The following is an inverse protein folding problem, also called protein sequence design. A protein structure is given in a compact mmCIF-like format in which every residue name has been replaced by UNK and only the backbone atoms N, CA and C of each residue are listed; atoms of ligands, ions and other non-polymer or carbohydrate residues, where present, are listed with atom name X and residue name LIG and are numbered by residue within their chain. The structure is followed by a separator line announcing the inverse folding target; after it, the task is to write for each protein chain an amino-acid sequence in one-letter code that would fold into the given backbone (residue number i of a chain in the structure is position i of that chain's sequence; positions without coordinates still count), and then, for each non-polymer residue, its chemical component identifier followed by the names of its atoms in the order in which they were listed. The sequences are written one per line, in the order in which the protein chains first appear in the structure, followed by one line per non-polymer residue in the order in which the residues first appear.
data_IF_168860060919
#
_entry.id   IF_168860060919
#
_cell.length_a   1.000
_cell.length_b   1.000
_cell.length_c   1.000
_cell.angle_alpha   90.00
_cell.angle_beta   90.00
_cell.angle_gamma   90.00
#
_symmetry.space_group_name_H-M   'P 1'
#
loop_
_entity.id
_entity.type
_entity.pdbx_description
1 polymer ?
#
# COMPACT_ATOMS: atom_id res chain seq x y z
N UNK A 1 42.22 -1.53 -45.28
CA UNK A 1 41.90 -1.77 -44.13
C UNK A 1 40.90 -1.31 -43.52
N UNK A 2 39.49 -2.47 -43.63
CA UNK A 2 38.28 -2.26 -43.19
C UNK A 2 38.19 -3.65 -42.38
N UNK A 3 38.37 -4.00 -41.01
CA UNK A 3 37.50 -4.70 -40.27
C UNK A 3 36.23 -4.14 -39.83
N UNK A 4 35.24 -4.71 -39.76
CA UNK A 4 34.27 -5.05 -38.99
C UNK A 4 34.27 -5.43 -37.29
N UNK A 5 34.31 -4.39 -36.74
CA UNK A 5 34.62 -4.84 -35.29
C UNK A 5 33.28 -4.84 -34.87
N UNK A 6 33.24 -6.55 -35.03
CA UNK A 6 31.59 -7.10 -34.21
C UNK A 6 32.07 -7.17 -32.95
N UNK A 7 31.88 -5.90 -32.14
CA UNK A 7 31.69 -6.28 -30.68
C UNK A 7 31.19 -7.90 -30.44
N UNK A 8 31.66 -8.28 -29.20
CA UNK A 8 31.60 -9.30 -28.50
C UNK A 8 30.11 -9.56 -28.18
N UNK A 9 29.42 -10.57 -27.85
CA UNK A 9 28.06 -10.83 -27.55
C UNK A 9 28.13 -9.97 -26.08
N UNK A 10 29.06 -10.41 -25.17
CA UNK A 10 29.35 -10.25 -24.10
C UNK A 10 29.24 -8.52 -23.81
N UNK A 11 29.81 -7.91 -25.42
CA UNK A 11 29.76 -6.29 -24.65
C UNK A 11 28.41 -5.90 -25.11
N UNK A 12 27.90 -6.22 -25.74
CA UNK A 12 26.02 -6.29 -26.52
C UNK A 12 25.29 -6.31 -25.08
N UNK A 13 25.93 -7.62 -24.17
CA UNK A 13 24.47 -7.58 -23.21
C UNK A 13 24.63 -6.25 -22.25
N UNK A 14 26.49 -6.10 -21.73
CA UNK A 14 26.43 -4.72 -21.20
C UNK A 14 25.83 -3.24 -21.49
N UNK A 15 25.33 -3.05 -22.83
CA UNK A 15 24.87 -2.02 -23.54
C UNK A 15 23.30 -2.17 -23.55
N UNK A 16 22.88 -3.32 -23.69
CA UNK A 16 21.45 -3.68 -23.69
C UNK A 16 20.89 -3.49 -21.89
N UNK A 17 22.12 -3.65 -20.94
CA UNK A 17 21.65 -3.65 -19.95
C UNK A 17 21.77 -2.08 -19.17
N UNK A 18 22.26 -0.90 -19.91
CA UNK A 18 21.94 0.21 -19.85
C UNK A 18 20.88 1.01 -20.37
N UNK A 19 20.23 0.54 -21.15
CA UNK A 19 19.28 0.70 -21.66
C UNK A 19 17.60 0.49 -21.37
N UNK A 20 17.89 -1.02 -20.31
CA UNK A 20 17.28 -1.02 -20.01
C UNK A 20 16.75 -1.09 -18.77
N UNK A 21 18.09 0.00 -17.99
CA UNK A 21 17.56 0.46 -16.29
C UNK A 21 17.21 1.97 -16.66
N UNK A 22 16.43 2.63 -17.93
CA UNK A 22 16.04 3.80 -18.28
C UNK A 22 14.56 3.74 -17.96
N UNK A 23 14.00 2.69 -18.25
CA UNK A 23 12.64 2.43 -18.45
C UNK A 23 11.79 2.07 -17.34
N UNK A 24 12.56 1.34 -16.18
CA UNK A 24 11.79 0.85 -15.35
C UNK A 24 11.65 2.05 -13.90
N UNK A 25 11.90 3.49 -14.36
CA UNK A 25 11.53 4.73 -13.46
C UNK A 25 9.54 4.38 -13.37
N UNK A 26 9.14 3.46 -13.77
CA UNK A 26 7.48 3.19 -13.25
C UNK A 26 7.63 4.10 -11.83
N UNK A 27 7.13 5.08 -11.84
CA UNK A 27 6.40 6.00 -11.13
C UNK A 27 7.19 5.26 -9.54
N UNK A 28 7.60 5.51 -8.59
CA UNK A 28 7.80 5.45 -7.33
C UNK A 28 6.34 5.88 -6.64
N UNK A 29 5.23 5.36 -7.01
CA UNK A 29 4.39 5.56 -5.90
C UNK A 29 4.72 5.18 -4.25
N UNK A 30 4.91 6.81 -4.17
CA UNK A 30 4.70 7.22 -2.96
C UNK A 30 3.86 6.42 -2.31
N UNK A 31 3.78 5.56 -1.62
CA UNK A 31 3.23 5.13 -0.95
C UNK A 31 3.73 6.25 0.63
N UNK A 32 2.22 7.64 0.09
CA UNK A 32 2.14 7.81 1.19
C UNK A 32 1.17 7.00 1.97
N UNK A 33 2.15 6.32 2.93
CA UNK A 33 1.85 5.97 4.61
C UNK A 33 1.40 7.12 4.62
N UNK A 34 0.47 7.65 4.40
CA UNK A 34 -0.73 8.91 4.61
C UNK A 34 -0.81 8.18 6.64
N UNK A 35 0.17 8.89 7.17
CA UNK A 35 0.17 8.97 8.70
C UNK A 35 -1.10 9.60 9.42
N UNK A 36 -2.17 8.18 8.66
CA UNK A 36 -3.54 8.80 9.62
C UNK A 36 -4.03 9.18 10.71
N UNK A 37 -3.92 9.84 11.53
CA UNK A 37 -3.84 9.87 12.79
C UNK A 37 -4.56 8.82 13.57
N UNK A 38 -4.29 8.49 13.95
CA UNK A 38 -4.68 7.17 14.75
C UNK A 38 -5.82 7.46 15.99
N UNK A 39 -6.73 7.69 16.40
CA UNK A 39 -7.00 7.35 17.59
C UNK A 39 -6.80 6.70 18.34
N UNK A 40 -7.22 6.71 19.90
CA UNK A 40 -7.11 5.15 20.75
C UNK A 40 -8.77 5.69 21.10
N UNK A 41 -9.99 6.79 21.21
CA UNK A 41 -11.21 6.73 21.50
C UNK A 41 -11.78 6.37 19.93
N UNK A 42 -13.16 5.31 20.51
CA UNK A 42 -13.88 5.78 19.32
C UNK A 42 -14.82 6.43 19.34
N UNK A 43 -15.47 6.87 17.93
CA UNK A 43 -16.95 7.69 17.61
C UNK A 43 -17.91 6.45 17.74
N UNK A 44 -18.57 6.52 18.91
CA UNK A 44 -19.88 5.86 19.00
C UNK A 44 -21.20 5.91 17.84
N UNK A 45 -20.98 7.03 17.40
CA UNK A 45 -22.24 7.68 16.33
C UNK A 45 -21.62 7.08 14.56
N UNK A 46 -20.62 6.86 14.39
CA UNK A 46 -20.10 6.72 13.65
C UNK A 46 -19.76 4.87 13.36
N UNK A 47 -19.15 4.56 14.45
CA UNK A 47 -19.06 3.16 14.46
C UNK A 47 -20.62 2.18 14.46
N UNK A 48 -21.75 3.08 15.19
CA UNK A 48 -22.56 2.00 14.69
C UNK A 48 -23.25 2.38 13.81
N UNK A 49 -23.31 3.74 12.85
CA UNK A 49 -23.41 4.06 11.43
C UNK A 49 -22.89 2.80 10.36
N UNK A 50 -21.94 2.63 10.96
CA UNK A 50 -21.00 1.60 9.90
C UNK A 50 -21.59 0.08 10.07
N UNK A 51 -21.54 -0.27 11.39
CA UNK A 51 -22.17 -1.30 11.75
C UNK A 51 -23.56 -1.67 11.37
N UNK A 52 -24.07 -0.41 10.85
CA UNK A 52 -25.73 -0.80 10.73
C UNK A 52 -25.70 -1.10 8.93
N UNK A 53 -24.83 -0.37 8.56
CA UNK A 53 -24.67 -0.34 6.48
C UNK A 53 -23.83 -1.44 6.55
N UNK A 54 -23.31 -2.57 7.57
CA UNK A 54 -21.99 -3.23 7.23
C UNK A 54 -23.10 -4.74 7.14
N UNK A 55 -22.72 -5.28 5.71
CA UNK A 55 -23.48 -6.42 5.66
C UNK A 55 -22.36 -7.72 6.55
N UNK A 56 -20.99 -7.03 6.35
CA UNK A 56 -19.54 -8.07 7.62
C UNK A 56 -19.27 -7.05 8.28
N UNK A 57 -18.83 -7.34 9.29
CA UNK A 57 -18.02 -7.01 10.50
C UNK A 57 -16.89 -7.33 10.66
N UNK A 58 -15.55 -6.53 10.30
CA UNK A 58 -14.47 -6.43 10.72
C UNK A 58 -13.52 -5.65 11.50
N UNK A 59 -12.87 -5.75 12.78
CA UNK A 59 -12.09 -4.77 13.35
C UNK A 59 -11.15 -4.28 12.56
N UNK A 60 -10.76 -4.84 11.58
CA UNK A 60 -9.57 -3.52 10.71
C UNK A 60 -10.87 -2.68 9.71
N UNK A 61 -11.67 -3.45 9.21
CA UNK A 61 -12.54 -2.61 8.74
C UNK A 61 -12.92 -1.51 8.97
N UNK A 62 -13.75 -1.73 10.40
CA UNK A 62 -14.05 -0.71 11.54
C UNK A 62 -12.72 0.54 11.51
N UNK A 63 -11.82 0.10 12.31
CA UNK A 63 -10.84 1.17 12.84
C UNK A 63 -10.32 1.64 11.29
N UNK A 64 -10.42 1.02 10.28
CA UNK A 64 -9.90 2.04 9.27
C UNK A 64 -10.74 3.19 8.65
N UNK A 65 -11.86 2.73 8.32
CA UNK A 65 -13.44 3.30 8.27
C UNK A 65 -13.96 4.75 9.76
N UNK A 66 -13.28 4.27 10.66
CA UNK A 66 -13.80 5.54 12.06
C UNK A 66 -12.00 5.74 12.58
N UNK A 67 -10.83 5.60 11.75
CA UNK A 67 -9.67 5.99 12.14
C UNK A 67 -9.07 5.86 13.72
N UNK A 68 -9.47 4.18 14.23
CA UNK A 68 -8.73 4.05 15.61
C UNK A 68 -7.90 3.46 15.40
N UNK A 69 -7.54 3.07 16.56
CA UNK A 69 -6.46 1.58 16.46
C UNK A 69 -7.67 0.43 16.01
N UNK A 70 -6.90 -0.50 15.79
CA UNK A 70 -7.46 -1.74 15.65
C UNK A 70 -7.62 -2.45 17.31
N UNK A 71 -7.02 -2.36 18.21
CA UNK A 71 -6.99 -2.74 19.45
C UNK A 71 -8.35 -2.19 19.98
N UNK A 72 -8.80 -1.10 19.64
CA UNK A 72 -10.09 -0.30 19.91
C UNK A 72 -11.08 -0.85 19.34
N UNK A 73 -11.16 -0.95 18.17
CA UNK A 73 -12.43 -1.26 17.21
C UNK A 73 -12.28 -2.78 17.74
N UNK A 74 -11.24 -3.71 17.66
CA UNK A 74 -11.89 -4.93 18.49
C UNK A 74 -12.36 -5.16 19.91
N UNK A 75 -12.16 -4.28 20.73
CA UNK A 75 -12.02 -4.37 22.20
C UNK A 75 -13.63 -3.38 22.29
N UNK A 76 -14.24 -2.76 20.99
CA UNK A 76 -15.50 -1.66 20.81
C UNK A 76 -16.23 -3.14 20.34
N UNK A 77 -16.49 -3.63 18.98
CA UNK A 77 -17.01 -4.95 19.07
C UNK A 77 -17.05 -6.03 19.96
N UNK A 78 -16.48 -6.34 20.70
CA UNK A 78 -16.32 -7.57 21.78
C UNK A 78 -17.13 -6.68 22.66
N UNK A 79 -17.28 -5.71 22.98
CA UNK A 79 -18.13 -5.12 24.18
C UNK A 79 -20.09 -4.89 23.02
N UNK A 80 -19.92 -4.50 22.29
CA UNK A 80 -21.33 -4.12 21.48
C UNK A 80 -21.83 -5.17 20.83
N UNK A 81 -21.17 -6.32 20.72
CA UNK A 81 -21.63 -7.74 20.39
C UNK A 81 -21.82 -8.82 21.79
#
# INVERSE_FOLDING_TARGET
MGGSKNKSPAQKEKAQQKKDAEQKKGKKSKSEDSKTEISVLIDESQALKYIKSANVITAHDLARNTSVKISTANSFLQKSL
#
